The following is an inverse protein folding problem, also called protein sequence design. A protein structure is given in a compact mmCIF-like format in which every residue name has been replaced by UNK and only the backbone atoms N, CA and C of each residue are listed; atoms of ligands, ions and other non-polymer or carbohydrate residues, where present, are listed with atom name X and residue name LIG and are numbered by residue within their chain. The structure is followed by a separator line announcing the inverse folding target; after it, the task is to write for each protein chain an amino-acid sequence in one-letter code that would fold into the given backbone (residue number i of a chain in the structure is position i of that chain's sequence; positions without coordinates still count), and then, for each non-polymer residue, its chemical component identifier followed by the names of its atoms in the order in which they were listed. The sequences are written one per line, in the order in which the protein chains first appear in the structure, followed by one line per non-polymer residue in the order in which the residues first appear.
data_IF_646037845860
#
_entry.id   IF_646037845860
#
_cell.length_a   1.000
_cell.length_b   1.000
_cell.length_c   1.000
_cell.angle_alpha   90.00
_cell.angle_beta   90.00
_cell.angle_gamma   90.00
#
_symmetry.space_group_name_H-M   'P 1'
#
loop_
_entity.id
_entity.type
_entity.pdbx_description
1 polymer ?
#
# COMPACT_ATOMS: atom_id res chain seq x y z
N UNK A 1 28.82 -14.96 -11.67
CA UNK A 1 27.60 -13.59 -12.50
C UNK A 1 27.24 -13.04 -11.31
N UNK A 2 27.25 -11.57 -11.50
CA UNK A 2 26.92 -10.52 -9.98
C UNK A 2 25.33 -10.69 -10.32
N UNK A 3 24.66 -11.12 -9.60
CA UNK A 3 23.48 -10.69 -9.21
C UNK A 3 23.47 -9.45 -8.83
N UNK A 4 23.31 -8.27 -9.91
CA UNK A 4 23.14 -6.89 -9.27
C UNK A 4 21.35 -6.88 -8.00
N UNK A 5 22.17 -7.65 -6.98
CA UNK A 5 20.54 -7.53 -6.24
C UNK A 5 20.17 -5.86 -6.36
N UNK A 6 18.54 -6.12 -6.79
CA UNK A 6 17.99 -4.71 -6.88
C UNK A 6 18.20 -4.26 -5.71
N UNK A 7 18.46 -3.29 -4.95
CA UNK A 7 18.54 -2.54 -4.03
C UNK A 7 17.58 -2.57 -3.53
N UNK A 8 16.91 -3.67 -2.10
CA UNK A 8 15.50 -3.90 -1.30
C UNK A 8 15.39 -2.19 -1.04
N UNK A 9 14.88 -1.52 -1.28
CA UNK A 9 14.67 -0.40 -0.62
C UNK A 9 13.47 -0.67 0.39
N UNK A 10 13.82 -0.21 1.71
CA UNK A 10 13.03 -0.42 2.88
C UNK A 10 12.20 0.53 3.08
N UNK A 11 11.02 0.70 2.75
CA UNK A 11 9.94 2.12 3.26
C UNK A 11 8.87 1.78 4.73
N UNK A 12 9.46 2.55 5.50
CA UNK A 12 8.44 2.68 6.41
C UNK A 12 7.30 3.57 6.76
N UNK A 13 6.14 3.06 6.67
CA UNK A 13 4.92 4.21 6.51
C UNK A 13 4.27 4.26 7.56
N UNK A 14 4.27 5.36 8.13
CA UNK A 14 3.08 5.75 9.05
C UNK A 14 2.19 6.45 8.77
N UNK A 15 0.94 5.96 9.00
CA UNK A 15 -0.51 6.81 8.97
C UNK A 15 -1.05 7.59 9.91
N UNK A 16 -0.81 9.00 9.10
CA UNK A 16 -1.11 9.92 10.09
C UNK A 16 -2.59 10.60 9.72
N UNK A 17 -3.20 10.26 9.11
CA UNK A 17 -4.67 10.00 8.46
C UNK A 17 -5.37 8.57 8.30
N UNK A 18 -6.40 8.88 8.52
CA UNK A 18 -7.56 7.70 8.20
C UNK A 18 -8.71 8.08 7.86
N UNK A 19 -9.04 7.72 6.63
CA UNK A 19 -10.64 8.14 6.28
C UNK A 19 -11.88 6.77 6.54
N UNK A 20 -12.98 6.64 7.60
CA UNK A 20 -13.39 6.20 6.88
C UNK A 20 -14.60 6.10 6.10
N UNK A 21 -14.43 6.83 5.45
CA UNK A 21 -15.09 6.59 4.12
C UNK A 21 -15.05 5.81 3.36
N UNK A 22 -16.35 4.79 3.14
CA UNK A 22 -16.29 3.65 2.68
C UNK A 22 -16.25 2.45 3.61
N UNK A 23 -15.94 2.78 4.47
CA UNK A 23 -15.72 1.94 5.55
C UNK A 23 -17.38 1.60 6.75
N UNK A 24 -18.02 0.60 7.74
CA UNK A 24 -18.99 0.54 7.79
C UNK A 24 -18.58 1.44 9.46
N UNK A 25 -17.16 1.70 9.68
CA UNK A 25 -16.89 1.79 11.46
C UNK A 25 -15.36 2.23 11.04
N UNK A 26 -14.93 3.07 12.06
CA UNK A 26 -13.83 3.51 12.16
C UNK A 26 -12.33 2.16 12.11
N UNK A 27 -13.09 1.45 13.21
CA UNK A 27 -12.42 0.24 12.95
C UNK A 27 -12.10 -0.66 11.99
N UNK A 28 -12.91 -0.66 11.08
CA UNK A 28 -13.28 -1.44 10.11
C UNK A 28 -11.87 -0.73 9.03
N UNK A 29 -12.23 0.53 8.75
CA UNK A 29 -11.01 1.30 8.17
C UNK A 29 -9.51 0.76 8.91
N UNK A 30 -9.57 0.74 9.95
CA UNK A 30 -8.23 0.41 11.30
C UNK A 30 -7.81 -0.88 10.44
N UNK A 31 -8.68 -1.96 10.28
CA UNK A 31 -8.03 -2.96 9.86
C UNK A 31 -7.84 -3.32 8.70
N UNK A 32 -8.02 -2.18 8.04
CA UNK A 32 -7.49 -1.88 6.34
C UNK A 32 -6.48 -1.28 6.06
N UNK A 33 -6.08 -0.57 7.05
CA UNK A 33 -5.08 0.63 7.38
C UNK A 33 -4.40 1.11 8.18
N UNK A 34 -3.22 -0.71 8.77
CA UNK A 34 -2.69 -0.42 9.98
C UNK A 34 -2.00 0.92 10.49
N UNK A 35 -1.56 1.60 11.77
CA UNK A 35 -1.31 3.04 12.11
C UNK A 35 0.35 2.83 11.53
N UNK A 36 0.81 1.72 11.42
CA UNK A 36 2.57 1.44 10.39
C UNK A 36 2.29 0.35 9.69
N UNK A 37 3.32 0.16 8.54
CA UNK A 37 3.62 -0.43 7.60
C UNK A 37 5.22 -0.37 7.32
N UNK A 38 5.31 -1.58 7.07
CA UNK A 38 6.79 -1.71 6.48
C UNK A 38 6.44 -2.12 4.68
N UNK A 39 7.25 -1.85 3.77
CA UNK A 39 7.38 -1.77 2.68
C UNK A 39 8.59 -2.44 2.28
N UNK A 40 8.34 -3.38 1.71
CA UNK A 40 10.19 -3.64 0.95
C UNK A 40 10.11 -3.91 -0.47
N UNK A 41 10.37 -2.74 -1.26
CA UNK A 41 10.71 -2.75 -2.83
C UNK A 41 12.10 -3.48 -3.46
N UNK A 42 11.35 -4.50 -4.34
CA UNK A 42 12.47 -5.31 -4.71
C UNK A 42 12.15 -5.25 -6.13
N UNK A 43 13.02 -4.38 -7.08
CA UNK A 43 12.30 -3.67 -8.55
C UNK A 43 10.91 -4.04 -8.43
N UNK A 44 10.16 -4.32 -9.32
CA UNK A 44 8.69 -4.54 -9.82
C UNK A 44 8.16 -5.06 -8.80
N UNK A 45 8.75 -5.55 -7.29
CA UNK A 45 8.02 -6.35 -6.80
C UNK A 45 7.63 -5.29 -5.51
N UNK A 46 7.17 -6.08 -4.31
CA UNK A 46 6.69 -5.71 -3.06
C UNK A 46 6.04 -6.61 -1.92
N UNK A 47 6.87 -6.31 -1.06
CA UNK A 47 6.72 -6.76 -0.20
C UNK A 47 5.90 -6.45 1.64
N UNK A 48 4.64 -6.41 1.75
CA UNK A 48 4.34 -5.70 3.29
C UNK A 48 4.23 -6.33 4.17
N UNK A 49 4.93 -6.21 5.37
CA UNK A 49 4.52 -6.77 6.26
C UNK A 49 2.77 -7.27 6.73
N UNK A 50 2.05 -6.56 6.18
CA UNK A 50 0.80 -6.56 6.64
C UNK A 50 0.06 -7.12 5.58
N UNK A 51 0.01 -7.11 4.23
CA UNK A 51 -0.47 -7.18 3.47
C UNK A 51 -0.11 -8.42 2.15
N UNK A 52 1.15 -8.62 2.99
CA UNK A 52 2.14 -9.83 2.07
C UNK A 52 2.64 -9.35 1.05
N UNK A 53 2.54 -10.28 -0.08
CA UNK A 53 3.14 -9.72 -1.41
C UNK A 53 1.82 -9.08 -2.68
N UNK A 54 3.28 -8.17 -2.94
CA UNK A 54 2.31 -7.22 -4.17
C UNK A 54 3.37 -6.68 -5.64
N UNK A 55 2.50 -5.99 -6.46
CA UNK A 55 3.58 -5.46 -7.43
C UNK A 55 3.67 -4.02 -7.73
N UNK A 56 4.91 -3.22 -7.84
CA UNK A 56 5.39 -2.07 -7.46
C UNK A 56 5.24 -1.65 -9.16
N UNK A 57 5.19 -0.79 -9.33
CA UNK A 57 5.06 0.29 -10.50
C UNK A 57 5.51 2.00 -10.23
N UNK A 58 6.98 1.51 -10.50
CA UNK A 58 7.51 3.41 -10.31
C UNK A 58 7.18 4.05 -11.38
N UNK A 59 6.92 5.19 -11.35
CA UNK A 59 6.97 6.54 -12.40
C UNK A 59 7.80 7.16 -12.18
N UNK A 60 8.87 7.44 -11.90
CA UNK A 60 10.02 8.57 -11.43
C UNK A 60 9.27 9.44 -9.95
N UNK A 61 8.49 9.99 -10.34
CA UNK A 61 7.57 10.78 -8.83
C UNK A 61 6.85 10.02 -8.40
N UNK A 62 6.29 9.20 -8.38
CA UNK A 62 5.55 8.06 -7.27
C UNK A 62 5.34 6.80 -7.36
N UNK A 63 5.20 5.72 -6.73
CA UNK A 63 5.72 4.68 -6.91
C UNK A 63 4.08 4.12 -6.12
N UNK A 64 4.16 3.26 -6.92
CA UNK A 64 2.34 2.61 -7.21
C UNK A 64 2.63 1.32 -6.87
N UNK A 65 2.31 0.86 -5.33
CA UNK A 65 1.72 -0.85 -4.65
C UNK A 65 0.76 -1.10 -4.79
N UNK A 66 0.75 -2.07 -5.26
CA UNK A 66 -1.00 -2.78 -5.17
C UNK A 66 -0.54 -4.25 -4.65
N UNK A 67 -1.30 -4.68 -4.06
CA UNK A 67 -1.40 -6.05 -3.02
C UNK A 67 -2.45 -6.71 -3.16
N UNK A 68 -2.86 -7.96 -3.19
CA UNK A 68 -4.01 -8.84 -3.04
C UNK A 68 -3.96 -9.18 -1.93
N UNK A 69 -5.54 -9.05 -1.38
CA UNK A 69 -5.49 -9.47 -0.21
C UNK A 69 -7.24 -10.14 -0.06
N UNK A 70 -6.74 -11.09 0.08
CA UNK A 70 -7.94 -12.30 0.29
C UNK A 70 -9.25 -11.86 1.37
N UNK A 71 -10.19 -11.35 0.67
CA UNK A 71 -11.18 -11.53 1.69
C UNK A 71 -12.01 -12.56 2.45
N UNK A 72 -12.93 -12.76 3.69
CA UNK A 72 -13.34 -13.63 4.19
C UNK A 72 -14.29 -14.71 3.49
N UNK A 73 -14.61 -13.68 2.36
CA UNK A 73 -15.50 -14.80 1.30
C UNK A 73 -15.07 -15.45 -0.05
N UNK A 74 -13.89 -15.06 0.13
CA UNK A 74 -12.60 -15.92 -1.02
C UNK A 74 -12.63 -14.74 -2.64
N UNK A 75 -13.11 -13.67 -2.02
CA UNK A 75 -13.21 -12.24 -3.20
C UNK A 75 -11.74 -12.02 -2.85
N UNK A 76 -10.48 -11.83 -3.44
CA UNK A 76 -9.58 -10.95 -3.71
C UNK A 76 -9.79 -9.06 -4.02
N UNK A 77 -9.68 -8.51 -2.87
CA UNK A 77 -9.74 -7.22 -2.27
C UNK A 77 -8.25 -6.62 -2.77
N UNK A 78 -8.34 -5.86 -3.92
CA UNK A 78 -7.00 -4.90 -4.01
C UNK A 78 -6.67 -3.67 -3.43
N UNK A 79 -5.66 -3.54 -2.78
CA UNK A 79 -5.10 -2.37 -1.74
C UNK A 79 -4.34 -1.51 -3.04
N UNK A 80 -4.48 -0.43 -2.94
CA UNK A 80 -3.43 0.75 -3.65
C UNK A 80 -2.72 1.30 -3.09
N UNK A 81 -1.98 1.01 -2.53
CA UNK A 81 -0.94 2.48 -1.80
C UNK A 81 -0.32 3.37 -2.61
N UNK A 82 -0.14 4.39 -2.87
CA UNK A 82 0.92 5.38 -3.77
C UNK A 82 1.52 6.20 -2.80
N UNK A 83 2.85 6.59 -2.90
CA UNK A 83 4.07 7.20 -1.85
C UNK A 83 4.38 8.07 -3.21
N UNK A 84 4.56 9.20 -3.03
CA UNK A 84 4.74 10.59 -3.38
C UNK A 84 6.74 10.65 -3.06
N UNK A 85 7.69 10.17 -3.64
CA UNK A 85 8.93 10.34 -3.72
C UNK A 85 9.38 11.24 -3.18
N UNK A 86 9.32 13.09 -3.89
CA UNK A 86 9.26 13.89 -3.36
C UNK A 86 9.06 14.56 -1.91
N UNK A 87 8.01 14.14 -1.58
CA UNK A 87 7.52 14.58 0.07
C UNK A 87 7.51 13.03 1.15
N UNK A 88 7.85 12.20 0.32
CA UNK A 88 7.63 10.85 1.28
C UNK A 88 5.98 10.68 1.04
N UNK A 89 5.39 11.27 0.53
CA UNK A 89 3.81 11.36 1.16
C UNK A 89 3.02 9.91 0.58
N UNK A 90 2.60 9.40 1.75
CA UNK A 90 1.55 7.79 0.98
C UNK A 90 0.42 8.27 0.59
N UNK A 91 -0.33 7.11 -0.03
CA UNK A 91 -2.01 6.97 0.19
C UNK A 91 -2.27 5.96 -0.55
N UNK A 92 -3.04 5.29 1.00
CA UNK A 92 -3.71 3.68 0.70
C UNK A 92 -4.72 3.77 0.38
N UNK A 93 -5.55 3.16 -0.56
CA UNK A 93 -6.84 2.92 -0.61
C UNK A 93 -7.13 1.09 -1.28
N UNK A 94 -8.78 1.07 -0.61
CA UNK A 94 -9.44 -0.12 -1.44
C UNK A 94 -9.39 0.87 -3.21
N UNK A 95 -8.60 -0.59 -3.78
CA UNK A 95 -8.92 -0.38 -5.44
C UNK A 95 -10.50 -0.79 -5.83
N UNK A 96 -10.88 -0.15 -7.07
CA UNK A 96 -12.20 -0.89 -7.13
C UNK A 96 -12.17 -2.29 -8.09
N UNK A 97 -12.90 -2.94 -7.43
CA UNK A 97 -13.38 -4.34 -8.93
C UNK A 97 -14.77 -4.41 -8.77
N UNK A 98 -14.94 -4.83 -10.38
CA UNK A 98 -15.79 -4.57 -11.10
C UNK A 98 -16.62 -3.16 -11.30
N UNK A 99 -17.40 -3.20 -10.70
CA UNK A 99 -18.51 -1.89 -10.67
C UNK A 99 -18.34 -0.62 -8.88
N UNK A 100 -17.07 -1.41 -8.24
CA UNK A 100 -17.33 -1.01 -6.76
C UNK A 100 -16.60 0.09 -7.31
N UNK A 101 -16.63 1.30 -6.13
CA UNK A 101 -16.01 2.61 -6.51
C UNK A 101 -14.66 2.50 -5.97
N UNK A 102 -13.64 3.57 -5.81
CA UNK A 102 -12.22 3.33 -5.01
C UNK A 102 -12.96 3.40 -3.46
N UNK A 103 -12.13 3.55 -2.93
CA UNK A 103 -12.68 3.81 -1.50
C UNK A 103 -11.11 4.81 -0.66
N UNK A 104 -11.00 5.37 -0.56
CA UNK A 104 -9.63 6.03 -0.08
C UNK A 104 -9.83 5.74 1.36
N UNK A 105 -8.74 5.16 1.98
CA UNK A 105 -8.86 4.56 3.41
C UNK A 105 -7.66 5.58 4.43
N UNK A 106 -6.67 5.91 3.90
CA UNK A 106 -5.38 6.44 4.69
C UNK A 106 -4.62 6.81 4.05
N UNK A 107 -3.65 7.69 4.55
CA UNK A 107 -2.77 8.62 4.28
C UNK A 107 -1.84 8.90 5.06
N UNK A 108 -0.45 9.20 4.85
CA UNK A 108 0.45 9.65 5.60
C UNK A 108 2.17 9.69 5.13
N UNK A 109 3.25 9.66 6.02
CA UNK A 109 4.10 9.59 5.31
C UNK A 109 5.23 8.57 5.35
N UNK A 110 6.01 8.00 4.56
CA UNK A 110 6.95 6.93 4.07
C UNK A 110 8.44 7.86 4.53
N UNK A 111 9.01 7.11 5.05
CA UNK A 111 10.67 7.14 5.39
C UNK A 111 11.58 6.24 4.96
N UNK A 112 12.36 6.84 3.57
CA UNK A 112 13.22 5.41 3.49
C UNK A 112 14.22 5.16 4.84
N UNK A 113 14.38 3.94 5.06
CA UNK A 113 15.31 2.81 5.79
C UNK A 113 16.69 3.26 4.69
#
# INVERSE_FOLDING_TARGET
MAATGAAAETLKCERSRLSTSGFGSRSAAESWFPTSSVFIIEGDKVRSDYYGEGTVKDTGNRVKMTFGVESSGGDIVRVGVTLVKKNGKYTASILPKGNYQQVVGAGGKCISG
#
